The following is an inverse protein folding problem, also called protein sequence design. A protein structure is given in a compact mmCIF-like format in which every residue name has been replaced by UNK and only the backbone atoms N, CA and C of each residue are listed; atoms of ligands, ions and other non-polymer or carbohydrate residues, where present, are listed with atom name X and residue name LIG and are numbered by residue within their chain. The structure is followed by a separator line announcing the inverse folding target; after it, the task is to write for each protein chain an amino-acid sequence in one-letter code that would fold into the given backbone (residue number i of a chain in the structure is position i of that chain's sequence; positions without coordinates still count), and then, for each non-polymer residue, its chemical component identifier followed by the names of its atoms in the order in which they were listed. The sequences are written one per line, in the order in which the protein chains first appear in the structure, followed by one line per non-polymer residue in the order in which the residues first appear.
data_IF_613039408381
#
_entry.id   IF_613039408381
#
_cell.length_a   1.000
_cell.length_b   1.000
_cell.length_c   1.000
_cell.angle_alpha   90.00
_cell.angle_beta   90.00
_cell.angle_gamma   90.00
#
_symmetry.space_group_name_H-M   'P 1'
#
loop_
_entity.id
_entity.type
_entity.pdbx_description
1 polymer ?
#
# COMPACT_ATOMS: atom_id res chain seq x y z
N UNK A 1 -5.11 -31.94 2.14
CA UNK A 1 -4.02 -30.36 2.22
C UNK A 1 -4.24 -29.50 2.71
N UNK A 2 -3.09 -28.57 2.73
CA UNK A 2 -2.86 -27.38 3.59
C UNK A 2 -3.25 -26.06 2.55
N UNK A 3 -4.00 -25.26 2.36
CA UNK A 3 -4.49 -24.26 1.55
C UNK A 3 -2.88 -23.20 2.16
N UNK A 4 -2.43 -22.91 0.77
CA UNK A 4 -1.44 -21.27 1.08
C UNK A 4 -1.94 -20.72 0.59
N UNK A 5 -2.57 -19.31 1.64
CA UNK A 5 -2.90 -18.27 1.43
C UNK A 5 -2.05 -17.27 1.50
N UNK A 6 -1.90 -15.91 0.42
CA UNK A 6 -1.16 -14.82 0.81
C UNK A 6 -1.86 -13.51 0.65
N UNK A 7 -1.47 -12.53 1.34
CA UNK A 7 -2.14 -10.83 1.34
C UNK A 7 -1.39 -9.83 1.09
N UNK A 8 -1.59 -9.39 -0.07
CA UNK A 8 -1.14 -7.54 -0.27
C UNK A 8 -1.58 -6.75 0.86
N UNK A 9 -0.95 -5.53 1.17
CA UNK A 9 -0.76 -4.70 2.02
C UNK A 9 -0.39 -3.51 1.51
N UNK A 10 -1.80 -1.95 1.62
CA UNK A 10 -1.05 -0.77 1.07
C UNK A 10 -0.81 -0.09 2.21
N UNK A 11 0.07 0.75 2.75
CA UNK A 11 -0.05 1.33 3.74
C UNK A 11 0.21 3.12 3.82
N UNK A 12 -0.52 3.48 4.17
CA UNK A 12 -0.27 5.02 4.90
C UNK A 12 -0.55 5.42 5.87
N UNK A 13 0.76 6.52 6.42
CA UNK A 13 0.50 7.34 7.20
C UNK A 13 -0.54 8.53 7.27
N UNK A 14 -1.34 8.75 8.54
CA UNK A 14 -2.38 9.73 8.75
C UNK A 14 -1.68 10.82 9.20
N UNK A 15 -2.04 11.88 8.50
CA UNK A 15 -1.48 13.01 8.36
C UNK A 15 -2.72 14.16 9.11
N UNK A 16 -1.95 15.14 10.13
CA UNK A 16 -3.23 15.79 11.19
C UNK A 16 -3.71 17.07 10.34
N UNK A 17 -5.06 16.63 10.29
CA UNK A 17 -5.74 17.67 9.83
C UNK A 17 -6.34 17.09 8.06
N UNK A 18 -6.11 15.99 7.60
CA UNK A 18 -6.44 15.20 6.81
C UNK A 18 -7.89 14.21 6.98
N UNK A 19 -8.91 14.05 6.57
CA UNK A 19 -9.98 13.20 6.58
C UNK A 19 -9.26 11.55 6.75
N UNK A 20 -10.14 11.21 7.18
CA UNK A 20 -10.02 9.41 7.51
C UNK A 20 -10.16 9.18 6.06
N UNK A 21 -10.60 9.45 5.12
CA UNK A 21 -11.15 8.72 3.83
C UNK A 21 -10.08 9.19 3.17
N UNK A 22 -9.41 10.44 3.30
CA UNK A 22 -7.89 10.59 2.41
C UNK A 22 -6.82 9.65 2.59
N UNK A 23 -6.80 9.13 3.73
CA UNK A 23 -5.71 8.28 4.49
C UNK A 23 -6.09 6.65 4.23
N UNK A 24 -7.28 6.17 4.04
CA UNK A 24 -7.42 5.10 3.49
C UNK A 24 -7.44 4.93 2.27
N UNK A 25 -8.13 6.08 1.40
CA UNK A 25 -8.01 6.12 -0.07
C UNK A 25 -5.99 6.06 -0.70
N UNK A 26 -5.12 6.72 -0.28
CA UNK A 26 -3.69 6.51 -0.16
C UNK A 26 -2.99 5.31 0.58
N UNK A 27 -4.08 4.48 1.16
CA UNK A 27 -3.07 3.10 1.72
C UNK A 27 -3.86 2.00 0.49
N UNK A 28 -5.12 2.26 0.27
CA UNK A 28 -6.02 1.56 -1.13
C UNK A 28 -5.08 1.59 -2.15
N UNK A 29 -4.83 2.76 -2.61
CA UNK A 29 -3.51 3.06 -3.68
C UNK A 29 -2.24 2.27 -3.76
N UNK A 30 -1.49 2.21 -2.31
CA UNK A 30 -0.63 0.89 -2.34
C UNK A 30 -0.70 -0.43 -2.24
N UNK A 31 -1.92 -0.77 -1.97
CA UNK A 31 -2.71 -1.62 -2.15
C UNK A 31 -2.95 -2.49 -3.21
N UNK A 32 -3.14 -1.43 -4.29
CA UNK A 32 -3.30 -1.55 -5.33
C UNK A 32 -2.03 -2.41 -6.26
N UNK A 33 -1.13 -1.08 -5.94
CA UNK A 33 0.26 -0.87 -6.92
C UNK A 33 0.91 -2.48 -5.87
N UNK A 34 0.85 -2.81 -4.45
CA UNK A 34 1.53 -4.20 -3.96
C UNK A 34 0.50 -5.40 -5.20
N UNK A 35 -0.16 -5.36 -5.18
CA UNK A 35 -1.43 -6.80 -6.12
C UNK A 35 -0.66 -6.23 -7.72
N UNK A 36 -0.42 -5.26 -8.31
CA UNK A 36 0.10 -5.06 -9.78
C UNK A 36 1.71 -5.49 -9.49
N UNK A 37 2.37 -4.78 -8.53
CA UNK A 37 3.36 -5.32 -8.63
C UNK A 37 4.44 -6.79 -8.14
N UNK A 38 2.99 -7.86 -8.48
CA UNK A 38 3.34 -9.18 -8.05
C UNK A 38 2.61 -9.70 -6.95
N UNK A 39 1.62 -9.33 -6.21
CA UNK A 39 1.45 -9.62 -4.75
C UNK A 39 2.09 -9.93 -3.74
N UNK A 40 1.55 -10.61 -2.70
CA UNK A 40 2.10 -11.34 -1.41
C UNK A 40 3.45 -10.32 -0.71
N UNK A 41 3.11 -8.84 -0.77
CA UNK A 41 4.04 -8.13 -0.44
C UNK A 41 3.39 -6.17 0.29
N UNK A 42 3.81 -5.57 0.75
CA UNK A 42 3.52 -5.00 1.25
C UNK A 42 4.30 -3.22 0.55
N UNK A 43 3.06 -2.36 0.12
CA UNK A 43 3.69 -0.98 -0.89
C UNK A 43 3.18 0.05 0.88
N UNK A 44 4.20 0.74 1.21
CA UNK A 44 3.65 1.89 1.91
C UNK A 44 4.31 3.48 0.96
N UNK A 45 2.85 4.30 1.10
CA UNK A 45 3.47 5.58 0.54
C UNK A 45 4.60 5.71 0.43
N UNK A 46 5.35 6.11 1.53
CA UNK A 46 6.77 6.74 1.70
C UNK A 46 7.96 6.30 0.74
N UNK A 47 7.68 4.75 0.54
CA UNK A 47 8.27 4.00 -0.72
C UNK A 47 8.05 4.41 -1.62
N UNK A 48 7.10 5.07 -2.25
CA UNK A 48 6.72 5.59 -3.69
C UNK A 48 7.54 6.78 -4.00
N UNK A 49 7.72 7.82 -3.33
CA UNK A 49 8.73 8.66 -3.18
C UNK A 49 9.56 8.65 -3.62
N UNK A 50 10.60 7.30 -3.29
CA UNK A 50 12.18 7.12 -3.50
C UNK A 50 12.09 6.14 -5.03
N UNK A 51 11.29 5.46 -5.43
CA UNK A 51 11.57 5.09 -7.11
C UNK A 51 11.15 5.91 -8.29
N UNK A 52 10.31 6.80 -7.90
CA UNK A 52 10.34 8.02 -8.92
C UNK A 52 11.93 8.96 -9.29
N UNK A 53 12.35 8.95 -8.52
CA UNK A 53 14.20 9.88 -9.06
C UNK A 53 14.96 8.91 -8.85
N UNK A 54 14.95 7.60 -9.49
CA UNK A 54 16.22 6.97 -9.90
C UNK A 54 15.98 6.31 -11.16
#
# INVERSE_FOLDING_TARGET
EDLRVTVSIGVAEYRMGESIDDTLARADGCLYQAKEAGRNRVLCETHLSRAANA
#
